data_IF_040482542158
#
_entry.id   IF_040482542158
#
_cell.length_a   1.000
_cell.length_b   1.000
_cell.length_c   1.000
_cell.angle_alpha   90.00
_cell.angle_beta   90.00
_cell.angle_gamma   90.00
#
_symmetry.space_group_name_H-M   'P 1'
#
loop_
_entity.id
_entity.type
_entity.pdbx_description
1 polymer ?
#
# COMPACT_ATOMS: atom_id res chain seq x y z
N UNK A 1 -35.91 26.05 33.56
CA UNK A 1 -34.87 26.97 33.13
C UNK A 1 -35.05 26.86 31.82
N UNK A 2 -35.42 27.86 31.03
CA UNK A 2 -35.59 28.27 29.70
C UNK A 2 -34.22 27.83 28.79
N UNK A 3 -33.82 26.99 28.30
CA UNK A 3 -32.41 27.25 27.22
C UNK A 3 -32.49 28.25 26.14
N UNK A 4 -31.86 29.11 25.93
CA UNK A 4 -31.77 29.85 24.95
C UNK A 4 -30.92 29.42 23.81
N UNK A 5 -32.09 28.73 22.92
CA UNK A 5 -31.48 27.88 21.67
C UNK A 5 -30.80 28.80 21.00
N UNK A 6 -31.20 30.12 20.55
CA UNK A 6 -30.45 30.97 20.12
C UNK A 6 -29.04 31.43 20.50
N UNK A 7 -28.74 31.53 21.57
CA UNK A 7 -27.49 32.07 22.37
C UNK A 7 -26.45 30.90 21.90
N UNK A 8 -27.28 29.95 22.33
CA UNK A 8 -26.45 28.35 22.13
C UNK A 8 -26.12 28.11 20.40
N UNK A 9 -26.45 28.19 19.59
CA UNK A 9 -26.53 28.33 17.83
C UNK A 9 -25.52 29.83 17.77
N UNK A 10 -25.34 30.68 17.91
CA UNK A 10 -24.73 32.00 18.23
C UNK A 10 -23.55 31.81 18.62
N UNK A 11 -23.22 30.94 19.83
CA UNK A 11 -21.96 30.64 20.50
C UNK A 11 -21.25 29.26 19.22
N UNK A 12 -21.93 28.80 19.05
CA UNK A 12 -21.30 27.59 17.76
C UNK A 12 -20.78 28.00 16.23
N UNK A 13 -21.86 29.14 16.05
CA UNK A 13 -21.47 30.10 14.89
C UNK A 13 -20.56 30.49 15.12
N UNK A 14 -19.90 31.56 16.36
CA UNK A 14 -18.83 32.60 16.38
C UNK A 14 -17.70 31.32 16.52
N UNK A 15 -17.53 30.16 17.02
CA UNK A 15 -16.33 28.94 17.08
C UNK A 15 -15.88 29.30 15.68
N UNK A 16 -17.07 29.00 14.87
CA UNK A 16 -16.80 28.16 13.35
C UNK A 16 -16.41 29.38 12.30
N UNK A 17 -16.72 30.66 13.07
CA UNK A 17 -16.49 32.20 12.35
C UNK A 17 -14.64 31.92 12.77
N UNK A 18 -14.63 32.10 13.82
CA UNK A 18 -13.15 32.10 14.45
C UNK A 18 -11.82 31.59 13.80
N UNK A 19 -12.67 30.33 13.48
CA UNK A 19 -11.74 29.75 13.06
C UNK A 19 -11.65 29.65 11.31
N UNK A 20 -12.65 29.85 10.49
CA UNK A 20 -12.44 30.70 9.28
C UNK A 20 -11.90 31.78 9.18
N UNK A 21 -12.11 32.61 10.27
CA UNK A 21 -10.54 33.99 10.15
C UNK A 21 -9.52 34.01 10.03
N UNK A 22 -9.34 32.94 11.18
CA UNK A 22 -8.09 33.28 11.69
C UNK A 22 -7.58 31.60 10.30
N UNK A 23 -7.60 30.97 9.86
CA UNK A 23 -7.13 30.31 8.43
C UNK A 23 -7.34 31.19 7.26
N UNK A 24 -7.61 32.36 7.17
CA UNK A 24 -8.02 33.45 6.15
C UNK A 24 -8.94 33.59 5.05
N UNK A 25 -10.27 32.81 5.37
CA UNK A 25 -10.99 31.65 4.26
C UNK A 25 -11.82 32.70 3.89
N UNK A 26 -11.94 34.13 4.24
CA UNK A 26 -12.62 35.34 3.87
C UNK A 26 -11.52 36.19 2.82
N UNK A 27 -10.37 35.99 3.14
CA UNK A 27 -9.65 36.79 2.18
C UNK A 27 -9.01 35.83 0.90
N UNK A 28 -8.85 34.46 1.04
CA UNK A 28 -8.27 33.76 0.69
C UNK A 28 -9.16 32.21 0.60
N UNK A 29 -9.89 31.97 -0.30
CA UNK A 29 -10.92 30.46 0.13
C UNK A 29 -10.43 29.54 -1.24
N UNK A 30 -9.84 30.21 -2.49
CA UNK A 30 -9.92 29.24 -3.13
C UNK A 30 -8.27 28.43 -3.40
N UNK A 31 -7.95 27.25 -4.15
CA UNK A 31 -6.82 26.81 -3.99
C UNK A 31 -6.38 27.31 -5.79
N UNK A 32 -5.81 26.60 -6.24
CA UNK A 32 -4.75 27.16 -7.51
C UNK A 32 -4.92 25.70 -7.96
N UNK A 33 -5.86 25.39 -9.22
CA UNK A 33 -6.08 23.80 -9.64
C UNK A 33 -4.88 23.73 -10.62
N UNK A 34 -3.99 24.84 -11.44
CA UNK A 34 -2.95 24.80 -12.12
C UNK A 34 -1.72 24.10 -11.27
N UNK A 35 -1.57 24.26 -9.77
CA UNK A 35 -0.52 23.73 -9.00
C UNK A 35 -0.71 22.40 -8.65
N UNK A 36 -1.42 21.71 -8.62
CA UNK A 36 -2.15 20.37 -7.87
C UNK A 36 -1.06 19.41 -8.82
N UNK A 37 -0.30 19.64 -9.86
CA UNK A 37 0.32 18.43 -10.55
C UNK A 37 1.72 18.43 -10.12
N UNK A 38 2.13 19.52 -9.28
CA UNK A 38 3.08 19.90 -8.43
C UNK A 38 3.54 19.09 -7.49
N UNK A 39 2.24 19.52 -6.45
CA UNK A 39 1.86 19.66 -4.99
C UNK A 39 1.33 17.41 -4.62
N UNK A 40 0.83 17.31 -5.87
CA UNK A 40 0.48 16.01 -5.25
C UNK A 40 1.09 14.67 -6.19
N UNK A 41 0.90 13.69 -5.77
CA UNK A 41 2.14 12.59 -6.29
C UNK A 41 3.59 13.15 -7.04
N UNK A 42 4.12 14.52 -6.32
CA UNK A 42 5.27 14.72 -6.71
C UNK A 42 6.40 13.75 -6.17
N UNK A 43 8.07 14.22 -6.59
CA UNK A 43 8.47 13.01 -6.64
C UNK A 43 9.58 12.99 -5.09
N UNK A 44 8.98 14.05 -4.21
CA UNK A 44 9.49 14.58 -3.07
C UNK A 44 8.80 13.66 -2.35
N UNK A 45 7.42 13.76 -2.36
CA UNK A 45 6.21 12.82 -1.78
C UNK A 45 6.72 11.10 -1.95
N UNK A 46 6.89 10.75 -3.00
CA UNK A 46 7.01 9.82 -3.58
C UNK A 46 8.12 9.31 -3.16
N UNK A 47 9.50 9.90 -2.80
CA UNK A 47 11.02 9.33 -2.04
C UNK A 47 10.56 9.71 -0.41
N UNK A 48 9.77 10.34 0.13
CA UNK A 48 9.43 10.02 1.63
C UNK A 48 8.57 9.52 1.64
N UNK A 49 7.53 8.55 0.86
CA UNK A 49 6.28 7.67 1.25
C UNK A 49 7.72 5.92 1.18
N UNK A 50 8.85 6.16 -0.05
CA UNK A 50 9.46 5.14 -0.17
C UNK A 50 10.28 4.91 1.16
N UNK A 51 11.13 5.76 1.31
CA UNK A 51 11.77 6.20 2.94
C UNK A 51 10.77 5.50 4.36
N UNK A 52 10.28 5.73 4.75
CA UNK A 52 9.31 5.38 5.31
C UNK A 52 8.40 3.80 5.32
N UNK A 53 8.33 3.81 4.25
CA UNK A 53 7.78 1.82 4.20
C UNK A 53 8.84 1.22 4.12
N UNK A 54 10.11 1.54 4.13
CA UNK A 54 11.81 0.60 4.10
C UNK A 54 12.05 0.65 5.44
N UNK A 55 11.87 1.54 6.49
CA UNK A 55 11.50 1.89 8.11
C UNK A 55 10.56 1.34 8.98
N UNK A 56 9.66 1.30 8.02
CA UNK A 56 8.15 0.56 8.77
C UNK A 56 8.11 -0.90 8.83
N UNK A 57 9.17 -1.62 8.18
CA UNK A 57 8.76 -3.30 7.83
C UNK A 57 9.41 -3.56 8.95
N UNK A 58 8.96 -4.84 9.55
CA UNK A 58 9.58 -5.47 10.69
C UNK A 58 10.05 -6.71 10.36
N UNK A 59 11.39 -7.06 10.75
CA UNK A 59 11.34 -8.39 10.26
C UNK A 59 11.08 -9.46 11.65
N UNK A 60 10.07 -9.97 11.80
CA UNK A 60 9.67 -10.98 13.00
C UNK A 60 10.30 -12.34 13.15
N UNK A 61 10.76 -12.66 11.92
CA UNK A 61 11.64 -13.97 12.32
C UNK A 61 12.71 -14.46 11.02
N UNK A 62 13.75 -14.96 11.12
CA UNK A 62 14.74 -15.00 10.18
C UNK A 62 15.51 -15.97 10.23
N UNK A 63 15.62 -17.29 9.68
CA UNK A 63 16.61 -18.39 9.87
C UNK A 63 17.74 -18.82 8.85
N UNK A 64 18.26 -17.35 8.89
CA UNK A 64 19.61 -17.37 7.16
C UNK A 64 19.08 -17.14 6.49
N UNK A 65 17.63 -16.93 5.79
CA UNK A 65 17.25 -17.06 4.51
C UNK A 65 17.61 -15.53 3.89
N UNK A 66 17.14 -14.78 4.60
CA UNK A 66 17.66 -12.97 4.51
C UNK A 66 19.02 -12.09 5.09
N UNK A 67 19.30 -11.27 4.22
CA UNK A 67 18.78 -11.02 2.80
C UNK A 67 19.12 -11.48 2.14
N UNK A 68 18.15 -12.32 1.07
CA UNK A 68 17.81 -12.83 -0.35
C UNK A 68 20.17 -12.58 -0.85
N UNK A 69 20.53 -13.75 -1.39
CA UNK A 69 21.79 -13.66 -2.02
C UNK A 69 21.40 -13.75 -3.61
N UNK A 70 22.49 -13.53 -4.61
CA UNK A 70 22.08 -13.72 -5.74
C UNK A 70 21.69 -14.85 -6.41
N UNK A 71 21.30 -15.28 -7.46
CA UNK A 71 20.79 -16.63 -7.78
C UNK A 71 22.37 -17.63 -7.81
N UNK A 72 22.38 -19.03 -7.59
CA UNK A 72 23.27 -19.48 -8.11
C UNK A 72 23.72 -19.94 -9.55
N UNK A 73 21.95 -19.80 -10.27
CA UNK A 73 22.59 -19.86 -11.61
C UNK A 73 21.24 -19.13 -12.12
N UNK A 74 21.12 -19.24 -13.23
CA UNK A 74 19.74 -18.87 -14.68
C UNK A 74 18.63 -19.15 -14.24
N UNK A 75 18.67 -20.58 -13.38
CA UNK A 75 16.82 -20.99 -13.62
C UNK A 75 16.69 -21.37 -12.26
N UNK A 76 17.37 -20.05 -11.14
CA UNK A 76 16.90 -20.01 -9.85
C UNK A 76 15.49 -19.42 -9.95
N UNK A 77 14.29 -19.76 -9.00
CA UNK A 77 13.14 -18.94 -9.14
C UNK A 77 12.15 -18.80 -8.30
N UNK A 78 11.52 -17.45 -7.77
CA UNK A 78 10.85 -17.11 -6.66
C UNK A 78 9.01 -17.13 -7.01
N UNK A 79 8.74 -17.87 -6.67
CA UNK A 79 7.45 -17.84 -6.93
C UNK A 79 6.89 -16.80 -5.73
N UNK A 80 5.95 -15.60 -6.59
CA UNK A 80 4.61 -14.83 -5.43
C UNK A 80 3.65 -15.21 -5.01
N UNK A 81 2.99 -15.25 -4.27
CA UNK A 81 1.83 -15.97 -4.45
C UNK A 81 0.84 -15.02 -3.09
N UNK A 82 -0.15 -15.66 -3.07
CA UNK A 82 -1.17 -14.94 -1.34
C UNK A 82 -2.14 -13.92 -1.76
N UNK A 83 -3.38 -13.87 -1.32
CA UNK A 83 -4.29 -12.95 -1.60
C UNK A 83 -3.87 -11.30 -2.06
N UNK A 84 -2.78 -10.75 -0.93
CA UNK A 84 -2.60 -9.74 -1.14
C UNK A 84 -1.04 -9.10 -2.20
N UNK A 85 -0.37 -10.06 -2.97
CA UNK A 85 0.51 -10.31 -3.24
C UNK A 85 0.38 -9.18 -4.79
N UNK A 86 -0.29 -9.34 -5.32
CA UNK A 86 -0.49 -8.38 -7.16
C UNK A 86 -2.26 -7.58 -7.25
N UNK A 87 -2.22 -6.85 -5.43
CA UNK A 87 -3.34 -5.98 -5.53
C UNK A 87 -3.09 -4.73 -4.77
N UNK A 88 -4.49 -3.57 -5.11
CA UNK A 88 -4.09 -2.57 -4.30
C UNK A 88 -4.75 -2.45 -2.72
N UNK A 89 -5.08 -3.83 -2.30
CA UNK A 89 -5.17 -4.06 -0.27
C UNK A 89 -3.35 -3.61 0.38
N UNK A 90 -2.30 -3.69 -0.53
CA UNK A 90 -1.16 -3.11 0.66
C UNK A 90 -1.62 -1.82 0.99
N UNK A 91 -2.74 -0.62 0.50
CA UNK A 91 -2.81 0.76 1.00
C UNK A 91 -3.86 0.30 2.10
N UNK A 92 -4.23 -0.71 2.78
CA UNK A 92 -5.00 -0.19 3.81
C UNK A 92 -6.57 0.02 3.67
N UNK A 93 -7.15 0.68 4.95
CA UNK A 93 -8.40 0.92 4.67
C UNK A 93 -8.17 3.00 4.69
N UNK A 94 -9.15 3.37 4.49
CA UNK A 94 -9.13 5.00 4.82
C UNK A 94 -8.38 5.65 3.36
N UNK A 95 -8.73 4.79 1.87
CA UNK A 95 -8.65 4.95 0.62
C UNK A 95 -9.05 4.91 -0.33
N UNK A 96 -9.16 5.58 -1.57
CA UNK A 96 -10.30 5.32 -2.74
C UNK A 96 -9.17 4.44 -3.38
N UNK A 97 -9.89 3.99 -4.69
CA UNK A 97 -9.21 3.26 -5.84
C UNK A 97 -8.22 4.17 -6.08
N UNK A 98 -6.95 4.10 -6.34
CA UNK A 98 -5.93 4.57 -6.94
C UNK A 98 -5.72 4.01 -8.43
N UNK A 99 -5.29 4.79 -9.88
CA UNK A 99 -4.98 4.40 -10.37
C UNK A 99 -3.25 3.82 -10.34
N UNK A 100 -3.91 2.65 -11.21
CA UNK A 100 -2.60 1.16 -11.11
C UNK A 100 -1.19 1.98 -11.13
N UNK A 101 -0.94 2.74 -12.33
CA UNK A 101 0.70 3.67 -12.18
C UNK A 101 1.03 4.27 -10.82
N UNK A 102 -0.02 4.39 -10.04
CA UNK A 102 0.38 4.71 -8.42
C UNK A 102 0.98 4.22 -7.46
N UNK A 103 0.86 2.97 -7.97
CA UNK A 103 0.57 1.77 -6.34
C UNK A 103 1.75 0.93 -7.28
N UNK A 104 2.58 0.35 -6.05
CA UNK A 104 3.15 -1.06 -6.88
C UNK A 104 2.96 -2.24 -5.60
N UNK A 105 2.75 -3.00 -5.80
CA UNK A 105 2.31 -4.12 -5.46
C UNK A 105 3.80 -4.82 -4.84
N UNK A 106 3.04 -5.95 -4.64
CA UNK A 106 4.43 -6.72 -3.63
C UNK A 106 5.35 -7.56 -4.62
N UNK A 107 4.38 -8.42 -5.53
CA UNK A 107 4.82 -9.06 -6.52
C UNK A 107 5.62 -7.67 -7.72
N UNK A 108 5.57 -6.63 -8.16
CA UNK A 108 5.26 -5.78 -8.97
C UNK A 108 7.21 -5.63 -8.01
N UNK A 109 7.09 -4.96 -6.94
CA UNK A 109 8.10 -4.87 -6.17
C UNK A 109 9.42 -6.19 -6.43
N UNK A 110 8.86 -7.13 -6.05
CA UNK A 110 9.86 -8.38 -5.81
C UNK A 110 10.34 -8.71 -7.04
N UNK A 111 9.44 -8.48 -8.31
CA UNK A 111 9.51 -8.61 -9.28
C UNK A 111 10.49 -7.95 -10.12
N UNK A 112 10.58 -6.75 -10.24
CA UNK A 112 11.59 -5.48 -10.77
C UNK A 112 12.72 -6.36 -9.66
N UNK A 113 13.28 -6.18 -8.51
CA UNK A 113 14.46 -6.27 -7.91
C UNK A 113 15.19 -7.64 -7.88
N UNK A 114 14.02 -8.38 -7.91
CA UNK A 114 14.43 -9.85 -7.68
C UNK A 114 15.03 -10.37 -9.92
N UNK A 115 14.24 -9.71 -10.88
CA UNK A 115 14.82 -9.74 -12.22
C UNK A 115 16.15 -8.81 -11.98
N UNK A 116 16.29 -7.69 -11.70
CA UNK A 116 17.53 -7.69 -11.81
C UNK A 116 18.85 -8.11 -10.50
N UNK A 117 18.41 -8.62 -9.62
CA UNK A 117 18.86 -9.50 -9.13
C UNK A 117 19.59 -11.25 -10.03
N UNK A 118 18.74 -11.50 -10.50
CA UNK A 118 18.71 -12.55 -12.04
C UNK A 118 17.78 -13.78 -11.44
N UNK A 119 17.12 -13.03 -10.61
CA UNK A 119 16.10 -13.93 -10.76
C UNK A 119 14.79 -14.45 -11.59
N UNK A 120 14.45 -15.55 -11.62
CA UNK A 120 12.92 -15.65 -12.59
C UNK A 120 11.95 -15.62 -11.74
N UNK A 121 11.22 -14.19 -11.30
CA UNK A 121 10.08 -14.26 -10.65
C UNK A 121 8.68 -13.93 -11.54
N UNK A 122 7.76 -15.06 -10.80
CA UNK A 122 6.81 -15.53 -11.45
C UNK A 122 5.28 -14.98 -10.34
N UNK A 123 4.41 -15.06 -10.78
CA UNK A 123 3.01 -15.11 -9.92
C UNK A 123 2.16 -16.13 -10.03
N UNK A 124 1.62 -16.20 -8.60
CA UNK A 124 0.49 -17.30 -8.80
C UNK A 124 -0.38 -16.79 -7.75
N UNK A 125 -2.07 -16.93 -8.86
CA UNK A 125 -2.96 -16.58 -8.05
C UNK A 125 -3.61 -17.10 -6.76
N UNK A 126 -3.47 -17.12 -5.74
CA UNK A 126 -4.00 -18.19 -4.52
C UNK A 126 -5.64 -17.90 -4.43
N UNK A 127 -6.52 -17.10 -4.84
CA UNK A 127 -7.64 -16.69 -4.70
C UNK A 127 -7.56 -15.22 -4.01
N UNK A 128 -7.65 -13.66 -4.20
CA UNK A 128 -7.39 -12.51 -3.79
C UNK A 128 -8.35 -12.64 -2.32
N UNK A 129 -10.04 -13.46 -2.99
CA UNK A 129 -10.70 -13.25 -1.65
C UNK A 129 -10.56 -14.07 -0.85
N UNK A 130 -9.72 -13.87 0.55
CA UNK A 130 -9.14 -14.39 1.79
C UNK A 130 -10.42 -14.83 2.30
N UNK A 131 -11.90 -14.81 2.62
CA UNK A 131 -13.38 -15.51 2.82
C UNK A 131 -13.46 -16.68 1.78
N UNK A 132 -12.81 -16.93 0.87
CA UNK A 132 -13.44 -17.83 -0.11
C UNK A 132 -12.07 -18.24 -0.79
N UNK A 133 -11.39 -18.28 0.24
CA UNK A 133 -10.09 -19.54 -0.24
C UNK A 133 -10.40 -20.86 -0.29
N UNK A 134 -10.22 -21.84 -0.80
CA UNK A 134 -10.35 -23.15 -0.54
C UNK A 134 -9.36 -23.94 -0.36
N UNK A 135 -9.81 -25.00 0.12
CA UNK A 135 -8.70 -26.34 0.11
C UNK A 135 -7.67 -26.34 -1.40
N UNK A 136 -8.95 -26.53 -2.72
CA UNK A 136 -8.22 -26.66 -3.88
C UNK A 136 -7.15 -25.69 -4.28
N UNK A 137 -7.81 -24.38 -3.60
CA UNK A 137 -6.71 -23.35 -4.18
C UNK A 137 -5.61 -23.46 -3.69
N UNK A 138 -5.82 -23.86 -2.18
CA UNK A 138 -3.84 -23.83 -1.05
C UNK A 138 -3.46 -24.82 -1.84
N UNK A 139 -4.07 -26.50 -2.55
CA UNK A 139 -3.27 -27.56 -3.03
C UNK A 139 -2.69 -26.86 -4.16
N UNK A 140 -3.71 -25.95 -5.28
CA UNK A 140 -2.99 -26.02 -6.54
C UNK A 140 -1.62 -25.12 -6.48
N UNK A 141 -1.60 -23.95 -5.07
CA UNK A 141 -0.78 -23.29 -4.86
C UNK A 141 0.49 -23.92 -4.07
N UNK A 142 0.26 -25.08 -4.07
CA UNK A 142 1.40 -26.04 -3.21
C UNK A 142 1.92 -26.88 -4.46
N UNK A 143 1.22 -27.27 -5.43
CA UNK A 143 1.78 -27.81 -6.77
C UNK A 143 2.12 -26.93 -7.18
N UNK A 144 2.11 -25.86 -7.43
CA UNK A 144 2.82 -24.54 -8.26
C UNK A 144 4.25 -24.61 -7.29
N UNK A 145 4.02 -24.68 -6.22
CA UNK A 145 5.59 -24.00 -5.37
C UNK A 145 6.86 -24.84 -5.76
N UNK A 146 6.41 -26.32 -5.75
CA UNK A 146 7.02 -27.40 -5.63
C UNK A 146 8.21 -26.95 -7.40
N UNK A 147 8.10 -26.22 -7.71
CA UNK A 147 8.82 -26.12 -9.29
C UNK A 147 9.69 -24.47 -8.75
N UNK A 148 9.80 -24.25 -7.97
CA UNK A 148 10.55 -22.93 -7.03
C UNK A 148 11.17 -23.35 -6.17
N UNK A 149 12.27 -22.40 -6.35
CA UNK A 149 13.48 -22.49 -4.87
C UNK A 149 12.86 -21.30 -3.90
N UNK A 150 12.15 -20.43 -4.12
CA UNK A 150 11.92 -19.55 -3.03
C UNK A 150 10.33 -19.45 -3.33
N UNK A 151 9.70 -19.11 -1.93
CA UNK A 151 8.58 -18.83 -1.96
C UNK A 151 8.00 -17.97 -1.58
N UNK A 152 7.93 -16.49 -1.91
CA UNK A 152 6.73 -15.42 -1.16
C UNK A 152 5.58 -15.32 -0.91
N UNK A 153 5.18 -15.62 0.55
CA UNK A 153 3.91 -15.58 0.71
C UNK A 153 3.30 -14.60 1.28
N UNK A 154 1.70 -13.59 0.66
CA UNK A 154 1.85 -12.09 0.95
C UNK A 154 0.17 -12.36 1.26
N UNK A 155 0.09 -12.38 2.77
CA UNK A 155 -0.97 -12.87 3.46
C UNK A 155 -1.34 -11.90 4.40
N UNK A 156 -2.69 -11.87 5.03
CA UNK A 156 -3.30 -11.21 5.86
C UNK A 156 -3.05 -12.18 7.20
N UNK A 157 -2.96 -11.23 8.72
CA UNK A 157 -2.27 -11.85 9.70
C UNK A 157 -3.76 -12.25 9.99
#
# INVERSE_FOLDING_TARGET
MKVNFEKRVNYACSKIFEAKFKLGLFENRFVDEDDISEKIFNQYHKETALKLARQGIVLLKNNDVLPLRRPKNSKNRILVTGPNANNQSILGDWHSAQPDENVYTVFEGIKKIGTEMGYLVDYHDSNENIKRISDKDIDKTIEAAKEYDLVCTCNWR
#
